data_IF_650541965254
#
_entry.id   IF_650541965254
#
_cell.length_a   1.000
_cell.length_b   1.000
_cell.length_c   1.000
_cell.angle_alpha   90.00
_cell.angle_beta   90.00
_cell.angle_gamma   90.00
#
_symmetry.space_group_name_H-M   'P 1'
#
loop_
_entity.id
_entity.type
_entity.pdbx_description
1 polymer ?
#
# COMPACT_ATOMS: atom_id res chain seq x y z
N UNK A 1 4.65 19.93 -11.16
CA UNK A 1 5.08 21.08 -9.92
C UNK A 1 5.31 19.95 -8.80
N UNK A 2 5.39 20.61 -7.62
CA UNK A 2 5.56 20.48 -6.75
C UNK A 2 4.11 19.56 -5.63
N UNK A 3 4.07 18.64 -5.42
CA UNK A 3 3.09 17.98 -5.42
C UNK A 3 2.18 18.07 -6.12
N UNK A 4 2.58 17.40 -7.16
CA UNK A 4 1.41 16.93 -8.28
C UNK A 4 1.63 15.43 -8.25
N UNK A 5 0.52 14.91 -8.34
CA UNK A 5 0.12 13.71 -8.41
C UNK A 5 -0.68 12.96 -9.36
N UNK A 6 -0.58 11.80 -9.61
CA UNK A 6 -1.20 10.49 -10.58
C UNK A 6 -1.75 9.61 -9.84
N UNK A 7 -2.78 9.40 -10.01
CA UNK A 7 -3.47 7.97 -9.24
C UNK A 7 -4.09 7.43 -10.25
N UNK A 8 -4.04 5.76 -10.11
CA UNK A 8 -4.61 4.63 -10.66
C UNK A 8 -5.34 3.77 -9.67
N UNK A 9 -6.55 3.69 -9.99
CA UNK A 9 -7.54 3.21 -9.12
C UNK A 9 -8.22 2.08 -9.73
N UNK A 10 -8.47 0.81 -9.84
CA UNK A 10 -9.36 0.20 -10.84
C UNK A 10 -11.18 0.69 -10.54
N UNK A 11 -11.88 0.77 -11.47
CA UNK A 11 -12.90 1.06 -11.32
C UNK A 11 -13.85 0.03 -11.14
N UNK A 12 -14.55 0.76 -10.05
CA UNK A 12 -14.75 -0.45 -8.67
C UNK A 12 -14.51 -0.84 -7.70
N UNK A 13 -14.59 -0.68 -5.93
CA UNK A 13 -14.53 -1.42 -5.41
C UNK A 13 -15.03 -2.90 -5.60
N UNK A 14 -14.05 -3.70 -5.35
CA UNK A 14 -14.51 -5.22 -5.58
C UNK A 14 -13.66 -6.34 -4.68
N UNK A 15 -13.17 -5.53 -3.72
CA UNK A 15 -12.45 -6.69 -2.90
C UNK A 15 -12.84 -6.10 -1.10
N UNK A 16 -13.42 -7.08 -0.83
CA UNK A 16 -14.02 -7.01 0.52
C UNK A 16 -13.02 -8.07 1.50
N UNK A 17 -12.36 -7.32 1.84
CA UNK A 17 -11.32 -7.86 3.32
C UNK A 17 -12.48 -8.53 4.33
N UNK A 18 -11.72 -9.55 5.22
CA UNK A 18 -13.00 -9.90 6.14
C UNK A 18 -11.80 -10.65 7.23
N UNK A 19 -12.29 -10.60 8.71
CA UNK A 19 -11.48 -11.35 9.44
C UNK A 19 -11.73 -12.68 9.59
N UNK A 20 -12.59 -13.30 8.56
CA UNK A 20 -12.84 -14.68 8.64
C UNK A 20 -12.18 -15.39 7.37
N UNK A 21 -11.43 -14.44 6.26
CA UNK A 21 -11.73 -14.94 4.75
C UNK A 21 -10.22 -14.77 4.60
N UNK A 22 -9.45 -15.37 4.12
CA UNK A 22 -8.09 -14.79 3.52
C UNK A 22 -8.22 -14.56 2.21
N UNK A 23 -7.09 -13.23 2.58
CA UNK A 23 -6.81 -12.02 1.54
C UNK A 23 -5.26 -12.32 0.98
N UNK A 24 -4.73 -11.64 -0.33
CA UNK A 24 -3.22 -11.86 -0.22
C UNK A 24 -3.17 -10.38 -1.84
N UNK A 25 -2.45 -9.78 -1.36
CA UNK A 25 -1.79 -8.64 -2.13
C UNK A 25 0.00 -9.05 -2.67
N UNK A 26 0.01 -8.40 -4.15
CA UNK A 26 1.45 -8.66 -4.05
C UNK A 26 1.99 -7.66 -5.24
N UNK A 27 3.23 -6.77 -5.11
CA UNK A 27 3.42 -5.83 -5.90
C UNK A 27 4.58 -6.09 -6.37
N UNK A 28 5.42 -5.72 -7.64
CA UNK A 28 6.71 -5.25 -7.31
C UNK A 28 6.74 -4.22 -8.42
N UNK A 29 7.69 -3.11 -7.92
CA UNK A 29 7.91 -1.90 -8.29
C UNK A 29 8.87 -1.03 -7.77
N UNK A 30 9.26 0.26 -8.79
CA UNK A 30 10.53 0.56 -8.43
C UNK A 30 9.91 2.43 -8.17
N UNK A 31 10.35 3.13 -7.88
CA UNK A 31 10.41 4.71 -7.90
C UNK A 31 11.81 5.28 -8.36
N UNK A 32 11.99 6.23 -9.16
CA UNK A 32 12.62 6.88 -9.72
C UNK A 32 13.16 7.93 -8.95
N UNK A 33 13.08 8.16 -7.85
CA UNK A 33 13.41 9.18 -7.16
C UNK A 33 13.07 8.98 -5.48
N UNK A 34 13.18 7.64 -4.83
CA UNK A 34 13.11 7.30 -3.13
C UNK A 34 12.69 8.55 -2.24
N UNK A 35 13.62 9.40 -2.09
CA UNK A 35 13.44 10.48 -1.01
C UNK A 35 12.52 11.64 -1.79
N UNK A 36 12.42 12.08 -2.75
CA UNK A 36 11.19 12.75 -3.57
C UNK A 36 10.07 12.60 -3.94
N UNK A 37 9.23 11.55 -3.57
CA UNK A 37 8.27 11.24 -3.99
C UNK A 37 7.56 10.19 -2.77
N UNK A 38 5.87 10.67 -2.71
CA UNK A 38 5.05 10.37 -1.85
C UNK A 38 4.75 8.80 -2.53
N UNK A 39 4.40 7.81 -2.42
CA UNK A 39 4.04 6.95 -2.78
C UNK A 39 2.77 6.10 -2.08
N UNK A 40 1.61 5.48 -2.80
CA UNK A 40 0.79 4.31 -1.48
C UNK A 40 0.44 3.52 -2.97
N UNK A 41 0.40 2.31 -2.46
CA UNK A 41 0.51 0.86 -3.17
C UNK A 41 -0.35 -0.36 -2.85
N UNK A 42 -1.47 -0.43 -2.89
CA UNK A 42 -2.13 -1.74 -1.83
C UNK A 42 -4.01 -1.50 -2.15
N UNK A 43 -4.50 -2.24 -1.66
CA UNK A 43 -6.18 -1.90 -1.59
C UNK A 43 -6.85 -0.90 -0.07
N UNK A 44 -6.95 0.21 -1.16
CA UNK A 44 -7.88 1.22 -0.41
C UNK A 44 -9.23 1.35 -0.44
N UNK A 45 -10.08 2.06 -0.35
CA UNK A 45 -11.19 2.63 -0.27
C UNK A 45 -10.99 3.98 -1.91
N UNK A 46 -11.85 3.97 -2.84
CA UNK A 46 -11.71 5.00 -3.80
C UNK A 46 -11.89 6.36 -3.55
N UNK A 47 -10.52 6.84 -3.75
CA UNK A 47 -10.88 8.56 -3.18
C UNK A 47 -9.95 9.06 -4.29
N UNK A 48 -10.26 10.82 -4.46
CA UNK A 48 -9.24 11.28 -5.40
C UNK A 48 -8.37 12.05 -5.12
N UNK A 49 -7.81 11.76 -3.89
CA UNK A 49 -6.44 12.71 -3.44
C UNK A 49 -5.71 10.82 -2.61
N UNK A 50 -5.80 10.08 -3.02
CA UNK A 50 -5.45 8.32 -2.35
C UNK A 50 -4.06 9.08 -0.94
N UNK A 51 -2.95 9.39 -1.53
CA UNK A 51 -1.54 9.88 -0.47
C UNK A 51 -2.22 10.41 0.66
N UNK A 52 -3.29 11.29 -0.05
CA UNK A 52 -3.88 11.83 1.77
C UNK A 52 -4.87 11.69 2.45
N UNK A 53 -5.72 10.80 1.47
CA UNK A 53 -6.80 11.34 2.17
C UNK A 53 -7.83 9.56 2.68
N UNK A 54 -7.01 8.61 1.99
CA UNK A 54 -7.61 6.95 2.22
C UNK A 54 -7.40 6.72 3.81
N UNK A 55 -9.03 6.73 4.02
CA UNK A 55 -9.16 6.29 5.57
C UNK A 55 -9.44 4.89 5.71
N UNK A 56 -9.85 3.78 4.45
CA UNK A 56 -9.86 2.79 5.01
C UNK A 56 -9.02 2.14 3.40
N UNK A 57 -7.86 1.03 4.05
CA UNK A 57 -7.16 0.68 3.47
C UNK A 57 -6.29 -0.72 4.24
N UNK A 58 -5.40 -1.59 3.16
CA UNK A 58 -3.96 -2.19 3.35
C UNK A 58 -3.06 -1.87 2.75
N UNK A 59 -2.11 -1.27 2.87
CA UNK A 59 -1.06 -0.79 1.86
C UNK A 59 0.35 -0.78 1.84
N UNK A 60 1.09 -0.25 1.28
CA UNK A 60 2.51 0.32 1.34
C UNK A 60 2.70 1.62 1.15
N UNK A 61 2.98 2.42 1.96
CA UNK A 61 2.92 3.84 1.69
C UNK A 61 4.40 4.42 2.32
N UNK A 62 4.92 5.59 1.41
CA UNK A 62 6.08 6.25 1.85
C UNK A 62 5.80 8.35 1.44
N UNK A 63 6.17 8.47 2.40
CA UNK A 63 6.71 9.85 2.52
C UNK A 63 7.44 10.33 1.75
N UNK A 64 7.56 11.46 1.14
CA UNK A 64 8.35 12.33 0.73
C UNK A 64 9.21 12.56 2.25
N UNK A 65 10.66 13.38 1.52
CA UNK A 65 12.12 13.79 2.23
C UNK A 65 12.81 12.51 2.78
N UNK A 66 12.30 11.22 2.67
CA UNK A 66 12.86 10.39 3.23
C UNK A 66 13.01 8.82 2.51
N UNK A 67 13.52 8.08 2.72
CA UNK A 67 13.38 6.54 1.44
C UNK A 67 12.81 5.55 2.58
N UNK A 68 12.22 5.59 3.87
CA UNK A 68 11.16 4.73 4.57
C UNK A 68 10.51 3.87 3.62
N UNK A 69 9.96 2.55 3.48
CA UNK A 69 8.38 2.34 2.91
C UNK A 69 7.94 1.74 4.38
N UNK A 70 6.89 2.06 4.83
CA UNK A 70 5.93 1.98 5.67
C UNK A 70 4.87 0.74 5.25
N UNK A 71 4.13 0.04 5.85
CA UNK A 71 3.10 -1.05 6.04
C UNK A 71 2.09 -0.46 6.90
N UNK A 72 0.74 -0.24 6.48
CA UNK A 72 -0.79 0.74 6.74
C UNK A 72 -1.65 -0.73 7.03
N UNK A 73 -2.42 -0.76 8.08
CA UNK A 73 -3.82 -1.05 8.50
C UNK A 73 -4.19 -0.37 8.87
N UNK A 74 -5.17 0.59 8.13
CA UNK A 74 -6.56 1.23 8.41
C UNK A 74 -7.86 1.64 8.39
N UNK A 75 -8.24 1.54 9.09
CA UNK A 75 -10.02 1.67 9.42
C UNK A 75 -10.68 2.54 9.82
N UNK A 76 -11.42 3.77 9.57
CA UNK A 76 -12.15 4.82 9.74
C UNK A 76 -10.66 6.06 10.56
N UNK A 77 -10.16 5.80 9.59
CA UNK A 77 -9.23 7.11 9.68
C UNK A 77 -8.17 6.64 10.66
N UNK A 78 -8.14 5.11 11.60
CA UNK A 78 -7.49 4.70 12.55
C UNK A 78 -6.19 3.66 12.48
N UNK A 79 -5.26 3.81 11.82
CA UNK A 79 -4.22 2.97 11.37
C UNK A 79 -3.79 2.49 12.75
N UNK A 80 -3.08 0.92 12.29
CA UNK A 80 -2.07 0.24 12.08
C UNK A 80 -0.57 0.05 11.61
N UNK A 81 0.36 0.92 12.11
CA UNK A 81 1.09 1.24 10.99
C UNK A 81 2.43 0.16 11.63
N UNK A 82 3.61 -0.41 10.65
CA UNK A 82 5.07 -0.64 11.14
C UNK A 82 5.84 0.12 9.93
N UNK A 83 6.63 1.25 10.76
CA UNK A 83 7.65 1.95 9.78
C UNK A 83 8.47 1.44 9.43
N UNK A 84 9.48 2.20 8.43
CA UNK A 84 10.55 1.59 8.40
C UNK A 84 10.80 0.35 7.81
N UNK A 85 10.26 -0.33 7.25
CA UNK A 85 10.10 -1.82 6.96
C UNK A 85 11.12 -2.47 5.60
N UNK A 86 11.28 -1.43 4.85
CA UNK A 86 12.45 -1.46 4.22
C UNK A 86 13.21 0.16 3.64
N UNK A 87 14.29 0.06 3.11
CA UNK A 87 14.92 1.50 2.49
C UNK A 87 14.83 1.26 1.43
N UNK A 88 13.89 2.28 0.60
CA UNK A 88 13.78 2.34 -1.41
C UNK A 88 15.13 2.72 -1.59
N UNK A 89 15.54 2.80 -2.70
CA UNK A 89 16.96 3.03 -3.68
C UNK A 89 16.27 3.51 -5.33
N UNK A 90 16.55 4.58 -5.93
CA UNK A 90 16.32 5.29 -6.64
C UNK A 90 16.15 3.79 -7.74
N UNK A 91 15.28 3.55 -8.60
CA UNK A 91 15.39 3.00 -9.77
C UNK A 91 15.42 1.52 -9.64
N UNK A 92 15.57 1.15 -8.13
CA UNK A 92 15.41 0.05 -7.87
C UNK A 92 14.30 -1.02 -7.57
N UNK A 93 13.73 -2.26 -8.05
CA UNK A 93 12.68 -2.79 -7.85
C UNK A 93 12.72 -3.41 -6.57
N UNK A 94 11.55 -3.63 -6.14
CA UNK A 94 11.09 -3.85 -4.63
C UNK A 94 10.02 -4.88 -4.32
N UNK A 95 9.92 -5.99 -4.39
CA UNK A 95 8.64 -6.80 -4.28
C UNK A 95 7.88 -6.69 -3.09
N UNK A 96 6.59 -5.92 -2.67
CA UNK A 96 6.25 -6.18 -1.28
C UNK A 96 4.83 -6.71 -1.85
N UNK A 97 4.50 -7.85 -0.50
CA UNK A 97 3.38 -8.34 -0.39
C UNK A 97 2.92 -8.74 1.36
N UNK A 98 1.36 -8.44 0.85
CA UNK A 98 0.68 -9.05 2.44
C UNK A 98 0.03 -9.74 2.46
N UNK A 99 -0.55 -10.74 3.86
CA UNK A 99 -1.73 -11.46 3.24
C UNK A 99 -2.62 -11.55 4.41
N UNK A 100 -3.86 -11.26 4.83
CA UNK A 100 -4.78 -11.61 6.09
C UNK A 100 -4.78 -13.26 5.79
N UNK A 101 -4.73 -13.48 7.61
CA UNK A 101 -4.30 -14.94 7.89
C UNK A 101 -5.66 -14.90 9.62
N UNK A 102 -7.15 -14.93 8.93
CA UNK A 102 -8.18 -14.98 9.48
C UNK A 102 -7.98 -16.29 11.21
N UNK A 103 -7.14 -17.82 10.74
CA UNK A 103 -6.98 -18.37 11.73
C UNK A 103 -5.83 -17.88 12.44
N UNK A 104 -5.09 -16.69 12.73
CA UNK A 104 -4.21 -16.12 13.21
C UNK A 104 -4.57 -15.07 13.75
N UNK A 105 -5.77 -14.51 13.60
CA UNK A 105 -6.19 -12.74 13.51
C UNK A 105 -5.07 -11.93 13.13
N UNK A 106 -4.54 -12.23 12.06
CA UNK A 106 -3.37 -11.08 11.75
C UNK A 106 -3.50 -10.86 10.34
N UNK A 107 -2.25 -9.53 10.22
CA UNK A 107 -2.13 -9.19 8.40
C UNK A 107 -0.34 -9.42 8.74
N UNK A 108 0.14 -10.73 7.74
CA UNK A 108 1.40 -10.11 7.55
C UNK A 108 1.85 -9.27 6.59
N UNK A 109 2.93 -8.80 6.10
CA UNK A 109 3.54 -8.37 5.31
C UNK A 109 5.09 -8.85 5.12
N UNK A 110 5.23 -9.07 3.73
CA UNK A 110 6.82 -9.25 3.50
C UNK A 110 7.15 -8.65 2.13
N UNK A 111 8.81 -7.74 2.54
CA UNK A 111 9.40 -7.44 1.30
C UNK A 111 10.64 -8.28 1.16
N UNK A 112 10.54 -8.35 -0.46
CA UNK A 112 11.66 -9.08 -1.62
C UNK A 112 11.78 -10.64 -0.71
N UNK A 113 10.27 -11.14 -0.79
CA UNK A 113 10.43 -12.28 -0.16
C UNK A 113 11.50 -13.50 0.99
N UNK A 114 11.17 -11.78 1.94
CA UNK A 114 11.98 -12.11 3.34
C UNK A 114 10.94 -13.26 3.99
N UNK A 115 11.11 -12.95 5.15
CA UNK A 115 10.25 -14.01 6.48
C UNK A 115 9.04 -12.94 6.05
N UNK A 116 7.67 -13.43 6.44
CA UNK A 116 6.60 -12.23 6.99
C UNK A 116 6.84 -11.82 8.79
N UNK A 117 6.41 -10.70 8.11
CA UNK A 117 6.30 -10.25 9.73
C UNK A 117 4.64 -9.49 9.43
N UNK A 118 4.54 -10.13 11.32
CA UNK A 118 3.11 -10.00 11.85
C UNK A 118 2.81 -8.59 12.20
N UNK A 119 1.42 -8.24 11.77
CA UNK A 119 1.36 -6.75 12.07
C UNK A 119 -0.61 -7.45 12.87
N UNK A 120 -0.74 -6.17 13.95
CA UNK A 120 -2.49 -6.43 14.19
C UNK A 120 -3.15 -6.30 13.22
N UNK A 121 -4.32 -7.02 13.28
CA UNK A 121 -5.28 -6.86 12.39
C UNK A 121 -6.64 -6.29 12.90
N UNK A 122 -6.54 -5.42 13.87
CA UNK A 122 -7.37 -4.50 15.11
C UNK A 122 -8.21 -3.27 13.92
N UNK A 123 -7.48 -2.58 13.06
CA UNK A 123 -8.01 -1.67 12.36
C UNK A 123 -8.02 -2.48 10.55
N UNK A 124 -8.34 -3.17 10.74
CA UNK A 124 -8.36 -4.60 9.34
C UNK A 124 -9.81 -3.12 8.83
N UNK A 125 -9.73 -3.04 7.65
CA UNK A 125 -10.86 -2.65 7.31
C UNK A 125 -12.06 -3.47 6.36
N UNK A 126 -12.91 -4.56 7.13
CA UNK A 126 -13.66 -4.96 6.87
C UNK A 126 -15.04 -4.80 6.44
N UNK A 127 -15.64 -3.81 6.81
CA UNK A 127 -17.13 -3.18 6.60
C UNK A 127 -16.91 -2.55 5.09
N UNK A 128 -15.14 -1.97 4.59
CA UNK A 128 -15.73 -1.43 3.39
C UNK A 128 -15.31 -2.46 2.18
N UNK A 129 -15.50 -2.10 1.19
CA UNK A 129 -15.28 -2.36 -0.42
C UNK A 129 -13.99 -1.70 -0.62
N UNK A 130 -13.38 -2.29 -1.22
CA UNK A 130 -12.36 -1.83 -1.40
C UNK A 130 -11.52 -1.93 -2.62
N UNK A 131 -10.69 -1.65 -3.53
CA UNK A 131 -10.16 -1.54 -4.82
C UNK A 131 -8.35 -1.27 -4.80
N UNK A 132 -7.77 -1.87 -5.52
CA UNK A 132 -6.63 -1.92 -6.21
C UNK A 132 -6.10 -0.35 -6.66
N UNK A 133 -5.23 0.76 -5.61
CA UNK A 133 -4.42 1.91 -5.74
C UNK A 133 -3.06 2.08 -5.92
N UNK A 134 -2.66 2.48 -7.45
CA UNK A 134 -1.49 2.88 -7.11
C UNK A 134 -1.38 4.43 -7.53
N UNK A 135 -0.71 5.39 -6.08
CA UNK A 135 -0.58 6.47 -6.44
C UNK A 135 1.28 7.38 -6.08
N UNK A 136 1.15 8.06 -6.79
CA UNK A 136 2.62 9.08 -6.28
C UNK A 136 2.40 9.97 -6.51
N UNK A 137 2.98 10.96 -5.63
CA UNK A 137 3.29 12.53 -6.17
C UNK A 137 4.52 12.84 -6.29
N UNK A 138 4.96 13.82 -6.33
CA UNK A 138 6.35 15.03 -6.52
C UNK A 138 6.54 15.07 -5.32
N UNK A 139 7.33 15.16 -4.24
CA UNK A 139 7.91 15.92 -3.41
C UNK A 139 8.82 16.89 -3.77
N UNK A 140 9.12 17.00 -4.93
CA UNK A 140 9.99 18.18 -5.51
C UNK A 140 9.83 18.78 -7.14
N UNK A 141 9.70 19.56 -7.59
CA UNK A 141 9.46 20.29 -8.56
C UNK A 141 9.87 19.61 -10.42
N UNK A 142 10.19 18.53 -9.67
CA UNK A 142 10.71 18.01 -10.65
C UNK A 142 9.47 16.71 -10.90
N UNK A 143 8.96 15.91 -12.09
CA UNK A 143 8.53 14.89 -12.34
C UNK A 143 8.57 13.63 -11.62
N UNK A 144 8.29 12.67 -11.08
CA UNK A 144 8.67 11.42 -10.46
C UNK A 144 7.74 10.22 -11.39
N UNK A 145 8.21 8.89 -11.11
CA UNK A 145 7.74 7.92 -11.65
C UNK A 145 7.63 6.78 -10.96
N UNK A 146 6.92 6.33 -10.69
CA UNK A 146 6.38 4.70 -10.09
C UNK A 146 5.86 3.87 -11.41
N UNK A 147 7.14 3.16 -11.53
CA UNK A 147 7.17 1.92 -12.29
C UNK A 147 6.63 0.68 -11.79
N UNK A 148 5.61 0.09 -12.20
CA UNK A 148 5.15 -1.02 -11.72
C UNK A 148 5.25 -2.41 -13.18
N UNK A 149 5.72 -3.63 -12.15
CA UNK A 149 6.08 -4.73 -13.07
C UNK A 149 4.81 -5.23 -12.91
N UNK A 150 3.88 -5.74 -11.94
CA UNK A 150 2.81 -6.42 -11.66
C UNK A 150 2.05 -6.00 -10.65
N UNK A 151 0.42 -6.03 -10.32
CA UNK A 151 0.00 -6.20 -8.78
C UNK A 151 -0.64 -7.58 -9.37
N UNK A 152 -0.80 -8.12 -8.27
CA UNK A 152 -1.67 -9.50 -8.13
C UNK A 152 -2.71 -8.86 -6.30
N UNK A 153 -3.74 -8.94 -6.73
CA UNK A 153 -5.04 -8.93 -5.52
C UNK A 153 -5.83 -10.24 -5.55
N UNK A 154 -6.07 -11.06 -4.46
CA UNK A 154 -6.62 -12.03 -4.25
C UNK A 154 -8.01 -11.94 -3.52
N UNK A 155 -9.12 -12.25 -3.15
CA UNK A 155 -10.14 -12.29 -1.64
C UNK A 155 -10.56 -13.63 -1.72
N UNK A 156 -10.68 -14.72 -1.08
CA UNK A 156 -11.32 -15.60 -0.91
C UNK A 156 -12.70 -15.06 -0.67
N UNK A 157 -13.97 -15.99 -1.59
CA UNK A 157 -15.24 -15.48 -1.13
C UNK A 157 -15.90 -16.57 -0.77
#
# INVERSE_FOLDING_TARGET
ADDDSEELQLKGEAFKLSTSKKAYFSTRFKLSDATQSDMLIGLTITDTTAIDGVTDGVFFGKDDGDTNLDFVVEKDSTETEDTGIHTMEDDTFVTATFFIDPDRSAVYYSINNAAPVKVANTNLPDDEELTVTLAIQAGAAAAKSLTVDYVSAIVER
#
